data_IF_514862729993
#
_entry.id   IF_514862729993
#
_cell.length_a   1.000
_cell.length_b   1.000
_cell.length_c   1.000
_cell.angle_alpha   90.00
_cell.angle_beta   90.00
_cell.angle_gamma   90.00
#
_symmetry.space_group_name_H-M   'P 1'
#
loop_
_entity.id
_entity.type
_entity.pdbx_description
1 polymer ?
#
# COMPACT_ATOMS: atom_id res chain seq x y z
N UNK A 1 24.96 8.58 -9.95
CA UNK A 1 23.86 7.29 -9.22
C UNK A 1 24.63 6.15 -8.85
N UNK A 2 25.04 5.92 -8.04
CA UNK A 2 25.59 4.06 -8.02
C UNK A 2 24.43 2.89 -8.08
N UNK A 3 23.77 2.23 -9.15
CA UNK A 3 23.00 1.42 -9.07
C UNK A 3 23.99 -0.09 -8.82
N UNK A 4 23.81 -0.30 -8.18
CA UNK A 4 24.56 -1.61 -7.76
C UNK A 4 23.42 -3.03 -8.17
N UNK A 5 22.63 -2.43 -9.28
CA UNK A 5 21.71 -3.77 -9.33
C UNK A 5 21.38 -4.48 -8.55
N UNK A 6 21.73 -3.96 -7.15
CA UNK A 6 20.35 -4.61 -5.77
C UNK A 6 19.05 -4.10 -5.82
N UNK A 7 18.57 -4.98 -5.89
CA UNK A 7 16.58 -4.07 -5.63
C UNK A 7 16.60 -4.68 -4.28
N UNK A 8 15.67 -3.87 -3.09
CA UNK A 8 15.22 -4.23 -2.00
C UNK A 8 13.96 -4.37 -2.16
N UNK A 9 13.17 -5.40 -1.68
CA UNK A 9 11.60 -5.72 -1.38
C UNK A 9 11.63 -5.65 0.13
N UNK A 10 10.70 -4.86 0.65
CA UNK A 10 9.35 -4.64 1.79
C UNK A 10 8.19 -5.00 1.92
N UNK A 11 7.40 -5.53 2.99
CA UNK A 11 6.01 -6.21 2.82
C UNK A 11 5.84 -5.04 3.93
N UNK A 12 4.50 -4.54 3.86
CA UNK A 12 3.86 -4.41 5.08
C UNK A 12 2.68 -5.15 5.14
N UNK A 13 2.00 -5.57 6.37
CA UNK A 13 0.59 -6.22 6.32
C UNK A 13 0.11 -5.21 7.71
N UNK A 14 -1.36 -5.23 7.21
CA UNK A 14 -2.11 -4.70 8.49
C UNK A 14 -3.26 -5.81 8.73
N UNK A 15 -3.71 -6.13 9.76
CA UNK A 15 -4.96 -6.50 9.88
C UNK A 15 -6.03 -5.45 10.84
N UNK A 16 -7.28 -5.77 10.92
CA UNK A 16 -8.34 -4.75 11.42
C UNK A 16 -8.92 -5.52 11.36
N UNK A 17 -9.68 -5.23 12.69
CA UNK A 17 -11.56 -5.95 13.11
C UNK A 17 -12.28 -4.90 12.33
N UNK A 18 -12.46 -6.19 11.54
CA UNK A 18 -13.72 -4.70 10.43
C UNK A 18 -15.27 -5.67 10.96
N UNK A 19 -16.07 -4.71 10.66
CA UNK A 19 -17.58 -4.75 10.72
C UNK A 19 -18.24 -4.56 9.48
N UNK A 20 -19.96 -5.06 9.97
CA UNK A 20 -20.57 -4.44 8.30
C UNK A 20 -20.77 -2.66 8.03
N UNK A 21 -20.10 -1.88 9.14
CA UNK A 21 -20.11 -0.49 9.11
C UNK A 21 -18.93 0.25 8.21
N UNK A 22 -17.68 -1.12 7.82
CA UNK A 22 -16.61 -0.76 7.10
C UNK A 22 -16.95 -1.20 5.59
N UNK A 23 -18.25 -1.79 5.24
CA UNK A 23 -18.65 -2.32 3.91
C UNK A 23 -18.47 -1.28 3.02
N UNK A 24 -17.92 -1.34 2.23
CA UNK A 24 -17.57 -0.37 0.94
C UNK A 24 -16.49 0.57 1.37
N UNK A 25 -16.01 0.61 2.32
CA UNK A 25 -14.61 1.80 2.77
C UNK A 25 -13.13 1.50 1.73
N UNK A 26 -12.87 2.49 1.50
CA UNK A 26 -11.40 1.96 0.79
C UNK A 26 -10.33 2.47 1.67
N UNK A 27 -9.36 0.86 1.51
CA UNK A 27 -7.90 1.13 2.13
C UNK A 27 -6.43 1.56 0.85
N UNK A 28 -5.90 2.31 1.26
CA UNK A 28 -4.96 2.65 0.28
C UNK A 28 -3.38 2.00 0.64
N UNK A 29 -2.92 1.12 0.01
CA UNK A 29 -1.49 1.18 0.52
C UNK A 29 -0.68 2.36 -0.31
N UNK A 30 0.64 3.03 0.10
CA UNK A 30 1.33 4.14 -0.51
C UNK A 30 2.60 4.00 -0.24
N UNK A 31 3.30 3.86 -1.35
CA UNK A 31 4.66 3.54 -0.95
C UNK A 31 5.44 5.02 -1.07
N UNK A 32 6.00 5.72 -0.06
CA UNK A 32 6.96 6.66 -0.52
C UNK A 32 8.45 6.17 -0.03
N UNK A 33 9.21 6.82 -0.97
CA UNK A 33 10.07 6.33 -1.21
C UNK A 33 11.11 7.21 -2.10
N UNK A 34 12.92 7.95 -1.57
CA UNK A 34 13.38 9.01 -2.32
C UNK A 34 13.68 9.08 -3.95
N UNK A 35 13.39 7.44 -4.07
CA UNK A 35 13.59 6.96 -5.73
C UNK A 35 12.58 7.38 -6.51
N UNK A 36 11.31 7.31 -5.78
CA UNK A 36 9.69 7.86 -6.67
C UNK A 36 9.77 9.70 -6.59
N UNK A 37 10.31 10.02 -7.46
CA UNK A 37 10.20 11.52 -7.47
C UNK A 37 9.50 12.02 -8.00
N UNK A 38 8.17 11.77 -8.99
CA UNK A 38 7.32 12.34 -9.10
C UNK A 38 6.07 11.54 -9.09
N UNK A 39 5.74 10.46 -8.30
CA UNK A 39 4.50 10.32 -8.27
C UNK A 39 4.33 8.96 -7.03
N UNK A 40 3.79 9.14 -6.01
CA UNK A 40 3.73 8.00 -4.90
C UNK A 40 3.43 6.71 -5.64
N UNK A 41 3.67 5.22 -6.05
CA UNK A 41 2.88 3.67 -5.97
C UNK A 41 1.92 3.95 -4.69
N UNK A 42 0.75 3.95 -5.66
CA UNK A 42 -0.43 3.41 -4.53
C UNK A 42 -1.04 2.18 -5.13
N UNK A 43 -2.17 1.88 -4.04
CA UNK A 43 -2.95 0.86 -4.77
C UNK A 43 -4.12 0.56 -3.74
N UNK A 44 -5.64 0.62 -4.06
CA UNK A 44 -6.57 1.03 -3.07
C UNK A 44 -7.08 -0.12 -3.33
N UNK A 45 -8.07 -0.89 -2.36
CA UNK A 45 -8.81 -2.07 -1.95
C UNK A 45 -10.17 -1.23 -1.50
N UNK A 46 -10.93 -1.76 -2.09
CA UNK A 46 -12.60 -1.61 -1.11
C UNK A 46 -12.14 -3.33 -0.53
N UNK A 47 -12.81 -2.51 0.68
CA UNK A 47 -13.55 -3.92 1.51
C UNK A 47 -15.36 -4.69 1.16
N UNK A 48 -15.02 -5.70 1.32
CA UNK A 48 -16.69 -6.05 0.93
C UNK A 48 -16.77 -7.33 1.61
N UNK A 49 -17.56 -7.14 2.79
CA UNK A 49 -18.13 -7.30 4.19
C UNK A 49 -20.02 -8.26 3.97
N UNK A 50 -19.31 -9.70 4.10
CA UNK A 50 -21.19 -9.82 4.12
C UNK A 50 -21.38 -10.39 5.36
#
# INVERSE_FOLDING_TARGET
>A
VNASGKTFTVKSSLQLQVNRHDDGVAYTCRVDHVALTATHEETTQVLEVH
#
